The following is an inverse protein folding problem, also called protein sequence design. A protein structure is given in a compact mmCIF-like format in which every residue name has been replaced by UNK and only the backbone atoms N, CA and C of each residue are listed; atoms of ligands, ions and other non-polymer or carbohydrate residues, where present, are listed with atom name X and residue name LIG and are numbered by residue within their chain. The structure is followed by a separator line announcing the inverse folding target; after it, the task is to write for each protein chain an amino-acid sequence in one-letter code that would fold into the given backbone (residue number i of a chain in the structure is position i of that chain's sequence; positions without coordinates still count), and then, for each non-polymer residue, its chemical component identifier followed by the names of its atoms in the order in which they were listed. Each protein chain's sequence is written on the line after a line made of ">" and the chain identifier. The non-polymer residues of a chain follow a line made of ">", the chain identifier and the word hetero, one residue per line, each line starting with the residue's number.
data_IF_783703269955
#
_entry.id   IF_783703269955
#
_cell.length_a   1.000
_cell.length_b   1.000
_cell.length_c   1.000
_cell.angle_alpha   90.00
_cell.angle_beta   90.00
_cell.angle_gamma   90.00
#
_symmetry.space_group_name_H-M   'P 1'
#
loop_
_entity.id
_entity.type
_entity.pdbx_description
1 polymer ?
#
# COMPACT_ATOMS: atom_id res chain seq x y z
N UNK A 1 -4.17 -15.08 23.07
CA UNK A 1 -2.73 -14.69 23.02
C UNK A 1 -2.85 -12.94 22.54
N UNK A 2 -2.21 -12.09 23.69
CA UNK A 2 -2.43 -11.03 23.33
C UNK A 2 -0.93 -10.85 22.57
N UNK A 3 -0.91 -10.07 21.00
CA UNK A 3 0.58 -10.07 20.35
C UNK A 3 0.75 -8.52 21.11
N UNK A 4 1.48 -8.52 21.60
CA UNK A 4 1.93 -7.18 22.52
C UNK A 4 3.40 -6.80 20.59
N UNK A 5 3.29 -5.91 19.61
CA UNK A 5 3.31 -5.59 18.63
C UNK A 5 3.89 -4.19 19.64
N UNK A 6 5.30 -3.58 19.70
CA UNK A 6 5.30 -2.34 19.69
C UNK A 6 5.27 -1.53 18.88
N UNK A 7 5.18 -2.15 17.25
CA UNK A 7 5.63 -1.26 16.17
C UNK A 7 4.81 -1.30 15.78
N UNK A 8 4.62 0.25 14.78
CA UNK A 8 3.49 1.23 14.14
C UNK A 8 2.42 -0.03 12.76
N UNK A 9 2.06 -0.77 13.62
CA UNK A 9 1.45 -1.48 12.19
C UNK A 9 -0.05 -1.07 11.90
N UNK A 10 0.00 -0.84 10.54
CA UNK A 10 -1.01 -0.03 9.71
C UNK A 10 -1.73 -1.47 9.30
N UNK A 11 -1.70 -2.53 8.89
CA UNK A 11 -2.12 -3.62 8.15
C UNK A 11 -1.82 -4.64 8.67
N UNK A 12 -2.88 -6.12 8.63
CA UNK A 12 -2.53 -7.78 9.45
C UNK A 12 -2.92 -8.13 8.35
N UNK A 13 -2.75 -8.96 7.90
CA UNK A 13 -3.00 -10.25 6.85
C UNK A 13 -3.00 -11.53 7.51
N UNK A 14 -3.95 -12.40 7.66
CA UNK A 14 -3.58 -13.52 7.84
C UNK A 14 -2.88 -14.37 6.41
N UNK A 15 -1.79 -15.40 6.73
CA UNK A 15 -1.37 -16.24 5.65
C UNK A 15 -1.75 -17.25 5.88
N UNK A 16 -1.91 -17.91 6.93
CA UNK A 16 -2.43 -18.90 7.35
C UNK A 16 -3.18 -18.85 9.14
N UNK A 17 -3.60 -20.22 9.34
CA UNK A 17 -3.93 -20.23 10.76
C UNK A 17 -2.59 -19.54 11.68
N UNK A 18 -1.80 -19.75 11.74
CA UNK A 18 -0.99 -19.98 12.91
C UNK A 18 0.27 -17.66 12.17
N UNK A 19 0.06 -17.71 10.59
CA UNK A 19 1.06 -16.88 10.63
C UNK A 19 0.35 -15.64 10.38
N UNK A 20 1.18 -14.41 10.77
CA UNK A 20 0.92 -13.43 10.49
C UNK A 20 1.48 -12.22 9.45
N UNK A 21 1.24 -11.47 8.56
CA UNK A 21 2.19 -10.72 7.68
C UNK A 21 1.46 -8.87 8.07
N UNK A 22 2.44 -7.99 8.93
CA UNK A 22 2.18 -6.80 8.96
C UNK A 22 3.14 -6.39 8.28
N UNK A 23 2.36 -4.76 7.76
CA UNK A 23 2.61 -3.91 6.90
C UNK A 23 3.30 -2.43 8.32
N UNK A 24 4.61 -2.49 8.48
CA UNK A 24 5.25 -1.71 9.32
C UNK A 24 6.09 -0.31 8.88
N UNK A 25 5.15 0.65 8.83
CA UNK A 25 6.29 1.07 7.78
C UNK A 25 7.40 2.33 8.45
N UNK A 26 6.96 2.43 9.39
CA UNK A 26 8.30 3.07 10.71
C UNK A 26 9.15 2.59 10.68
N UNK A 27 9.30 1.03 10.21
CA UNK A 27 10.62 0.01 10.63
C UNK A 27 11.45 0.47 9.32
N UNK A 28 12.42 -0.45 9.02
CA UNK A 28 13.71 -0.54 7.82
C UNK A 28 13.11 -1.15 6.89
N UNK A 29 12.39 -2.09 6.88
CA UNK A 29 11.55 -3.13 6.10
C UNK A 29 10.19 -2.70 6.02
N UNK A 30 9.16 -2.72 5.26
CA UNK A 30 8.01 -2.48 5.29
C UNK A 30 7.04 -4.01 5.61
N UNK A 31 7.59 -5.39 5.40
CA UNK A 31 6.88 -6.01 6.41
C UNK A 31 7.30 -6.71 7.36
N UNK A 32 7.00 -7.56 8.34
CA UNK A 32 7.39 -8.34 8.73
C UNK A 32 6.66 -9.45 9.09
N UNK A 33 6.94 -10.60 8.51
CA UNK A 33 5.85 -11.99 8.86
C UNK A 33 6.47 -13.03 10.16
N UNK A 34 5.07 -13.06 11.23
CA UNK A 34 5.45 -13.43 12.54
C UNK A 34 4.79 -14.78 12.58
N UNK A 35 5.58 -15.88 12.83
CA UNK A 35 4.70 -17.16 13.11
C UNK A 35 4.87 -17.15 14.55
N UNK A 36 3.25 -18.15 14.96
CA UNK A 36 2.95 -18.33 16.46
C UNK A 36 3.75 -17.09 17.48
N UNK A 37 3.53 -15.82 17.11
CA UNK A 37 4.01 -14.86 17.63
C UNK A 37 5.46 -14.38 18.11
N UNK A 38 6.05 -15.63 17.15
CA UNK A 38 7.77 -15.22 16.88
C UNK A 38 7.42 -14.40 15.39
N UNK A 39 8.73 -13.15 15.27
CA UNK A 39 8.78 -12.95 13.96
C UNK A 39 9.65 -13.97 13.39
N UNK A 40 9.68 -14.51 12.46
CA UNK A 40 10.49 -15.01 10.83
C UNK A 40 11.11 -14.50 10.33
N UNK A 41 11.00 -13.27 9.59
CA UNK A 41 11.38 -12.35 8.63
C UNK A 41 10.72 -11.17 8.61
N UNK A 42 11.53 -10.37 8.30
CA UNK A 42 11.41 -9.38 7.59
C UNK A 42 11.94 -8.51 6.45
N UNK A 43 10.96 -8.19 5.38
CA UNK A 43 11.19 -7.41 3.83
C UNK A 43 10.34 -6.74 3.39
N UNK A 44 10.76 -6.19 2.05
CA UNK A 44 10.24 -5.26 1.70
C UNK A 44 11.11 -3.43 1.49
N UNK A 45 11.67 -3.84 0.78
CA UNK A 45 12.71 -2.58 0.91
C UNK A 45 11.46 -0.89 0.88
N UNK A 46 12.21 0.24 1.24
CA UNK A 46 11.31 1.83 1.14
C UNK A 46 11.41 2.02 0.25
N UNK A 47 10.44 2.39 -0.80
CA UNK A 47 10.47 2.87 -2.22
C UNK A 47 11.28 4.53 -2.16
N UNK A 48 11.78 5.28 -0.82
CA UNK A 48 12.27 6.51 -0.75
C UNK A 48 13.25 6.30 0.62
N UNK A 49 14.55 5.93 0.45
CA UNK A 49 15.72 5.18 1.09
C UNK A 49 15.98 6.40 2.62
N UNK A 50 15.64 7.72 2.04
CA UNK A 50 16.28 8.87 3.13
C UNK A 50 15.16 8.63 4.81
N UNK A 51 16.52 9.21 5.76
CA UNK A 51 15.58 8.50 6.99
C UNK A 51 15.13 9.73 7.38
N UNK A 52 13.86 9.29 7.53
CA UNK A 52 12.57 10.42 7.98
C UNK A 52 11.69 9.93 9.50
N UNK A 53 11.41 11.24 10.12
CA UNK A 53 10.81 10.76 11.77
C UNK A 53 9.25 10.58 11.01
N UNK A 54 9.13 10.55 9.93
CA UNK A 54 7.42 10.72 9.64
C UNK A 54 7.06 9.43 8.48
N UNK A 55 7.99 8.43 8.09
CA UNK A 55 7.93 6.79 8.13
C UNK A 55 6.49 6.43 8.07
N UNK A 56 5.95 6.21 9.00
CA UNK A 56 4.96 5.52 9.58
C UNK A 56 3.69 6.19 8.49
N UNK A 57 3.45 7.94 8.19
CA UNK A 57 2.74 8.65 7.48
C UNK A 57 2.85 8.08 6.21
N UNK A 58 4.19 8.45 5.85
CA UNK A 58 4.54 8.51 4.52
C UNK A 58 4.29 6.54 3.56
N UNK A 59 4.14 5.78 4.15
CA UNK A 59 4.41 4.59 3.66
C UNK A 59 3.46 3.99 3.83
N UNK A 60 2.30 4.32 4.17
CA UNK A 60 0.91 3.66 4.76
C UNK A 60 0.13 3.60 3.39
N UNK A 61 -0.13 2.57 3.37
CA UNK A 61 -0.63 1.83 2.51
C UNK A 61 -1.43 0.37 2.67
N UNK A 62 -2.51 -0.09 1.37
CA UNK A 62 -3.20 -1.02 1.29
C UNK A 62 -2.32 -2.48 0.90
N UNK A 63 -2.42 -3.28 1.82
CA UNK A 63 -1.81 -4.95 1.26
C UNK A 63 -2.66 -6.32 1.00
N UNK A 64 -2.85 -6.93 0.38
CA UNK A 64 -3.16 -7.99 0.22
C UNK A 64 -2.74 -9.32 -0.97
N UNK A 65 -2.99 -10.44 -0.24
CA UNK A 65 -2.63 -11.44 -0.64
C UNK A 65 -3.22 -12.66 -0.86
N UNK A 66 -2.67 -12.71 -2.98
CA UNK A 66 -3.03 -13.92 -3.31
C UNK A 66 -2.79 -14.90 -3.26
N UNK A 67 -3.31 -16.37 -2.28
CA UNK A 67 -2.90 -17.23 -1.92
C UNK A 67 -2.76 -18.49 -3.22
N UNK A 68 -3.58 -18.23 -4.05
CA UNK A 68 -3.74 -18.95 -5.43
C UNK A 68 -2.39 -18.94 -5.90
N UNK A 69 -1.56 -17.83 -5.86
CA UNK A 69 -0.76 -17.41 -6.53
C UNK A 69 0.89 -17.39 -5.74
N UNK A 70 0.54 -17.06 -4.60
CA UNK A 70 1.92 -16.83 -3.78
C UNK A 70 2.14 -15.69 -3.71
N UNK A 71 1.42 -14.35 -4.21
CA UNK A 71 2.02 -13.27 -4.65
C UNK A 71 1.22 -12.04 -3.38
N UNK A 72 1.80 -11.21 -2.41
CA UNK A 72 1.34 -9.94 -2.32
C UNK A 72 1.85 -8.94 -2.64
N UNK A 73 0.35 -8.15 -2.85
CA UNK A 73 0.72 -6.61 -3.36
C UNK A 73 0.81 -5.75 -2.13
N UNK A 74 1.27 -4.90 -2.58
CA UNK A 74 1.35 -3.69 -1.51
C UNK A 74 0.68 -1.93 -2.44
N UNK A 75 -0.29 -1.66 -2.08
CA UNK A 75 -0.18 -0.28 -2.69
C UNK A 75 0.54 0.73 -1.86
N UNK A 76 0.76 1.93 -1.64
CA UNK A 76 1.06 3.17 -1.12
C UNK A 76 -0.45 3.86 -1.23
N UNK A 77 -0.74 4.43 0.04
CA UNK A 77 -1.87 5.32 -0.59
C UNK A 77 -1.37 6.99 -0.40
N UNK A 78 -0.37 7.27 -0.03
CA UNK A 78 0.12 8.53 -0.12
C UNK A 78 1.01 9.19 -1.15
N UNK A 79 1.52 8.22 -2.05
CA UNK A 79 2.34 8.51 -3.29
C UNK A 79 1.78 7.12 -4.37
N UNK A 80 1.95 8.00 -5.70
CA UNK A 80 2.18 6.41 -6.68
C UNK A 80 2.66 5.05 -6.52
N UNK A 81 2.98 4.50 -6.04
CA UNK A 81 3.75 3.44 -5.91
C UNK A 81 2.86 2.03 -5.37
N UNK A 82 3.25 0.57 -6.57
CA UNK A 82 2.79 -0.59 -6.01
C UNK A 82 3.57 -1.49 -6.60
N UNK A 83 3.97 -2.47 -5.58
CA UNK A 83 4.84 -3.58 -5.49
C UNK A 83 4.32 -4.76 -5.18
N UNK A 84 4.54 -6.01 -5.87
CA UNK A 84 4.34 -7.59 -5.83
C UNK A 84 5.37 -8.41 -5.70
N UNK A 85 5.31 -8.72 -4.49
CA UNK A 85 6.30 -9.46 -4.05
C UNK A 85 5.86 -11.10 -4.19
N UNK A 86 6.44 -12.00 -4.70
CA UNK A 86 6.21 -13.44 -4.60
C UNK A 86 6.91 -14.05 -3.35
N UNK A 87 6.02 -14.89 -2.71
CA UNK A 87 6.45 -16.09 -1.60
C UNK A 87 7.16 -17.31 -2.24
N UNK A 88 8.09 -17.97 -2.06
CA UNK A 88 8.91 -19.05 -2.19
C UNK A 88 8.80 -19.98 -0.78
N UNK A 89 9.15 -19.38 0.46
CA UNK A 89 8.55 -19.80 1.14
C UNK A 89 8.68 -18.78 2.86
N UNK A 90 7.75 -19.66 3.89
CA UNK A 90 8.09 -18.35 5.06
C UNK A 90 8.67 -17.66 5.29
N UNK A 91 10.25 -17.69 5.03
CA UNK A 91 11.53 -16.67 4.83
C UNK A 91 11.94 -16.22 3.66
N UNK A 92 11.03 -16.37 2.39
CA UNK A 92 11.96 -16.15 1.16
C UNK A 92 10.54 -15.36 0.18
N UNK A 93 10.53 -14.04 0.52
CA UNK A 93 9.95 -13.05 -0.60
C UNK A 93 10.96 -12.62 -0.96
N UNK A 94 10.78 -11.76 -2.52
CA UNK A 94 10.86 -11.71 -3.43
C UNK A 94 10.69 -10.93 -4.18
N UNK A 95 11.05 -9.26 -4.25
CA UNK A 95 10.30 -8.17 -5.22
C UNK A 95 10.17 -8.77 -6.59
N UNK A 96 9.06 -9.05 -7.20
CA UNK A 96 8.73 -9.34 -8.66
C UNK A 96 8.34 -8.03 -9.65
N UNK A 97 8.00 -7.49 -9.21
CA UNK A 97 7.76 -6.19 -9.69
C UNK A 97 6.71 -4.90 -9.40
N UNK A 98 7.54 -3.87 -9.67
CA UNK A 98 7.34 -2.57 -8.73
C UNK A 98 6.59 -1.57 -10.01
N UNK A 99 5.89 -0.63 -9.64
CA UNK A 99 5.01 0.81 -10.41
C UNK A 99 5.55 1.55 -9.65
N UNK A 100 6.48 2.26 -10.37
CA UNK A 100 6.94 3.92 -9.47
C UNK A 100 6.49 5.10 -10.60
N UNK A 101 5.01 5.03 -9.67
CA UNK A 101 4.29 6.95 -10.61
C UNK A 101 5.64 8.06 -10.37
N UNK A 102 5.47 9.01 -11.02
CA UNK A 102 6.17 10.59 -10.97
C UNK A 102 5.62 11.13 -9.35
N UNK A 103 6.71 11.27 -8.82
CA UNK A 103 6.43 11.86 -7.35
C UNK A 103 7.82 13.15 -7.09
N UNK A 104 7.38 14.07 -6.94
CA UNK A 104 8.44 15.00 -6.00
C UNK A 104 8.83 15.12 -4.98
N UNK A 105 9.33 14.98 -3.98
CA UNK A 105 9.66 15.40 -2.55
C UNK A 105 11.02 16.12 -1.99
N UNK A 106 10.57 16.71 -1.32
CA UNK A 106 11.54 17.23 -0.32
C UNK A 106 11.55 17.02 1.11
N UNK A 107 13.30 16.85 1.64
CA UNK A 107 13.28 16.40 2.91
C UNK A 107 13.41 18.34 3.99
N UNK A 108 12.89 18.14 5.05
CA UNK A 108 12.43 19.37 6.22
C UNK A 108 12.09 18.83 7.29
N UNK A 109 13.43 19.25 8.26
CA UNK A 109 13.00 19.01 9.77
C UNK A 109 13.24 17.59 9.88
N UNK A 110 13.98 16.48 8.96
CA UNK A 110 13.19 15.23 9.35
C UNK A 110 12.42 14.62 8.43
N UNK A 111 11.33 15.46 7.90
CA UNK A 111 10.00 14.96 7.30
C UNK A 111 10.27 15.13 5.67
N UNK A 112 9.63 13.64 5.44
CA UNK A 112 9.67 13.96 3.81
C UNK A 112 8.50 14.93 3.57
N UNK A 113 8.21 15.49 2.60
CA UNK A 113 7.01 16.39 1.74
C UNK A 113 6.88 16.12 0.52
N UNK A 114 5.42 15.36 0.24
CA UNK A 114 5.42 15.65 -1.20
C UNK A 114 5.65 17.08 -1.81
N UNK A 115 5.89 17.74 -3.26
CA UNK A 115 5.20 18.76 -3.59
C UNK A 115 3.89 18.92 -3.69
N UNK A 116 3.29 20.02 -3.55
CA UNK A 116 1.71 20.11 -3.66
C UNK A 116 1.04 19.50 -5.19
N UNK A 117 2.07 19.18 -6.42
CA UNK A 117 1.38 19.19 -7.77
C UNK A 117 1.80 17.34 -7.63
N UNK A 118 2.28 16.56 -6.78
CA UNK A 118 2.39 15.62 -6.49
C UNK A 118 1.05 14.50 -6.41
N UNK A 119 0.62 13.64 -7.18
CA UNK A 119 -0.65 12.91 -7.67
C UNK A 119 -0.53 12.06 -6.39
N UNK A 120 -1.24 11.63 -5.82
CA UNK A 120 -2.09 10.86 -4.76
C UNK A 120 -1.63 9.35 -4.74
N UNK A 121 -1.58 8.59 -4.01
CA UNK A 121 -1.35 6.75 -4.61
C UNK A 121 -3.21 6.50 -4.54
N UNK A 122 -3.18 5.03 -4.10
CA UNK A 122 -4.24 4.15 -4.36
C UNK A 122 -5.14 4.50 -2.84
N UNK A 123 -6.06 4.62 -2.94
CA UNK A 123 -6.79 4.25 -1.81
C UNK A 123 -7.52 2.79 -1.13
N UNK A 124 -7.72 2.30 -2.27
CA UNK A 124 -7.94 0.85 -1.81
C UNK A 124 -7.37 -0.30 -2.69
N UNK A 125 -7.21 -1.88 -2.72
CA UNK A 125 -6.89 -2.81 -3.15
C UNK A 125 -7.23 -3.64 -3.08
N UNK A 126 -7.76 -4.60 -4.37
CA UNK A 126 -8.39 -5.31 -4.59
C UNK A 126 -7.66 -6.63 -5.22
N UNK A 127 -8.08 -7.96 -5.21
CA UNK A 127 -7.22 -8.94 -5.91
C UNK A 127 -8.28 -10.11 -6.06
N UNK A 128 -7.54 -9.88 -7.54
CA UNK A 128 -8.90 -11.21 -8.34
C UNK A 128 -7.47 -12.17 -8.60
N UNK A 129 -8.06 -13.36 -9.53
CA UNK A 129 -7.56 -14.23 -9.59
C UNK A 129 -6.09 -13.70 -10.65
N UNK A 130 -6.35 -13.15 -11.79
CA UNK A 130 -6.03 -12.52 -12.77
C UNK A 130 -4.83 -11.24 -12.39
N UNK A 131 -5.99 -10.47 -11.68
CA UNK A 131 -6.07 -8.79 -11.92
C UNK A 131 -5.16 -8.32 -10.01
N UNK A 132 -5.10 -7.18 -10.36
CA UNK A 132 -4.82 -6.17 -9.11
C UNK A 132 -5.77 -5.08 -9.53
N UNK A 133 -6.29 -4.75 -8.89
CA UNK A 133 -7.54 -3.38 -9.00
C UNK A 133 -7.16 -2.39 -7.87
N UNK A 134 -6.76 -1.57 -8.52
CA UNK A 134 -6.32 -0.16 -7.54
C UNK A 134 -7.69 0.53 -7.65
N UNK A 135 -8.42 1.23 -6.58
CA UNK A 135 -9.30 2.35 -6.58
C UNK A 135 -8.18 3.78 -6.32
N UNK A 136 -7.93 4.35 -7.68
CA UNK A 136 -6.91 5.13 -7.80
C UNK A 136 -7.92 6.60 -7.01
N UNK A 137 -6.55 7.36 -6.29
CA UNK A 137 -6.99 8.95 -6.22
C UNK A 137 -6.76 9.68 -7.19
N UNK A 138 -7.82 10.80 -7.69
CA UNK A 138 -7.85 11.42 -8.89
C UNK A 138 -7.54 12.94 -8.15
N UNK A 139 -6.85 12.61 -6.88
CA UNK A 139 -6.50 13.95 -6.49
C UNK A 139 -4.70 14.36 -6.54
N UNK A 140 -4.21 15.83 -6.08
CA UNK A 140 -2.82 15.63 -5.75
C UNK A 140 -2.63 16.18 -4.42
N UNK A 141 -1.54 16.03 -3.94
CA UNK A 141 -1.54 16.58 -2.30
C UNK A 141 -1.91 18.21 -1.87
N UNK A 142 -1.88 19.19 -2.58
CA UNK A 142 -2.59 20.63 -2.47
C UNK A 142 -3.99 19.72 -2.71
N UNK A 143 -5.12 19.43 -3.64
CA UNK A 143 -6.39 19.36 -3.57
C UNK A 143 -6.82 18.24 -2.20
N UNK A 144 -6.34 17.73 -1.52
CA UNK A 144 -6.39 16.92 -0.76
C UNK A 144 -6.64 17.45 0.55
N UNK A 145 -5.58 18.16 0.87
CA UNK A 145 -5.82 18.82 2.42
C UNK A 145 -7.20 20.13 2.73
N UNK A 146 -7.42 20.16 1.94
CA UNK A 146 -9.16 21.04 2.18
C UNK A 146 -10.46 20.29 2.41
N UNK A 147 -10.19 19.04 1.89
CA UNK A 147 -11.21 18.47 1.39
C UNK A 147 -11.19 17.19 3.26
N UNK A 148 -9.84 16.92 3.22
CA UNK A 148 -9.52 16.11 4.62
C UNK A 148 -10.09 17.29 6.02
N UNK A 149 -9.67 18.60 5.73
CA UNK A 149 -10.31 19.57 6.86
C UNK A 149 -11.70 19.88 6.68
N UNK A 150 -12.84 19.73 5.39
CA UNK A 150 -13.46 19.61 5.66
C UNK A 150 -14.91 18.79 6.07
N UNK A 151 -14.39 17.66 6.67
CA UNK A 151 -14.83 16.20 7.19
C UNK A 151 -15.08 15.22 5.60
N UNK A 152 -16.22 14.37 6.20
CA UNK A 152 -16.81 13.57 5.78
C UNK A 152 -17.30 13.97 4.58
N UNK A 153 -16.93 14.18 3.08
CA UNK A 153 -17.28 14.57 1.89
C UNK A 153 -17.60 13.27 0.87
N UNK A 154 -18.34 12.59 1.21
CA UNK A 154 -18.68 11.60 0.12
C UNK A 154 -18.17 11.66 -1.42
N UNK A 155 -18.52 12.36 -1.88
CA UNK A 155 -18.63 13.23 -3.44
C UNK A 155 -17.25 13.40 -3.69
N UNK A 156 -16.45 13.65 -3.05
CA UNK A 156 -14.73 13.64 -3.15
C UNK A 156 -14.22 12.36 -3.07
N UNK A 157 -14.83 11.24 -2.74
CA UNK A 157 -14.33 9.92 -2.97
C UNK A 157 -13.77 9.85 -4.55
N UNK A 158 -12.75 9.05 -4.69
CA UNK A 158 -11.81 8.00 -5.89
C UNK A 158 -13.08 7.68 -6.86
N UNK A 159 -13.17 7.94 -8.18
CA UNK A 159 -14.32 7.29 -9.14
C UNK A 159 -13.22 6.31 -10.13
N UNK A 160 -11.70 6.27 -10.09
CA UNK A 160 -11.34 5.88 -10.98
C UNK A 160 -10.52 4.72 -10.46
N UNK A 161 -11.14 3.15 -11.63
CA UNK A 161 -10.40 1.97 -11.39
C UNK A 161 -9.27 1.62 -11.96
N UNK A 162 -7.86 1.33 -11.49
CA UNK A 162 -6.96 1.19 -12.41
C UNK A 162 -6.93 -0.16 -12.32
N UNK A 163 -6.60 -0.76 -13.41
CA UNK A 163 -6.54 -2.56 -13.65
C UNK A 163 -5.37 -2.96 -14.21
N UNK A 164 -5.15 -3.71 -13.45
CA UNK A 164 -3.56 -4.37 -13.89
C UNK A 164 -2.72 -6.21 -13.95
N UNK A 165 -2.40 -6.54 -14.41
CA UNK A 165 -1.64 -7.87 -14.32
C UNK A 165 -0.81 -7.59 -13.07
N UNK A 166 -0.44 -8.87 -12.87
CA UNK A 166 0.99 -8.80 -12.01
C UNK A 166 1.88 -8.77 -12.27
N UNK A 167 2.18 -8.46 -13.61
CA UNK A 167 3.48 -7.56 -13.68
C UNK A 167 3.31 -6.56 -14.14
N UNK A 168 2.32 -5.42 -13.69
CA UNK A 168 1.94 -4.31 -13.46
C UNK A 168 2.07 -3.60 -14.92
N UNK A 169 1.35 -4.15 -15.65
CA UNK A 169 0.98 -3.76 -17.42
C UNK A 169 -0.53 -3.73 -17.01
N UNK A 170 -0.56 -2.47 -17.53
CA UNK A 170 -2.41 -1.86 -17.42
C UNK A 170 -2.98 -2.26 -17.87
N UNK A 171 -3.91 -2.73 -17.69
CA UNK A 171 -4.92 -3.31 -18.90
C UNK A 171 -6.28 -2.27 -19.00
N UNK A 172 -6.73 -1.76 -18.13
CA UNK A 172 -7.99 -1.15 -17.92
C UNK A 172 -7.85 -0.29 -17.25
N UNK A 173 -8.71 1.73 -17.42
CA UNK A 173 -8.97 2.36 -16.66
C UNK A 173 -10.47 2.53 -16.76
N UNK A 174 -11.27 2.25 -15.64
CA UNK A 174 -12.68 2.32 -15.36
C UNK A 174 -13.12 3.81 -14.57
N UNK A 175 -13.88 4.41 -15.64
CA UNK A 175 -14.38 5.54 -14.84
C UNK A 175 -15.87 5.46 -13.86
N UNK A 176 -15.82 5.14 -13.17
CA UNK A 176 -17.40 4.74 -11.98
C UNK A 176 -18.06 6.08 -12.05
N UNK A 177 -19.99 5.97 -12.27
CA UNK A 177 -20.13 7.52 -12.84
C UNK A 177 -20.90 7.80 -11.11
N UNK A 178 -20.33 7.31 -9.86
CA UNK A 178 -20.17 7.56 -8.56
C UNK A 178 -19.33 7.02 -7.81
N UNK A 179 -18.65 7.78 -6.70
CA UNK A 179 -18.14 7.74 -5.83
C UNK A 179 -17.81 5.91 -5.08
N UNK A 180 -16.53 5.32 -4.87
CA UNK A 180 -16.17 4.18 -4.09
C UNK A 180 -15.59 4.51 -3.37
N UNK A 181 -16.37 3.62 -2.04
CA UNK A 181 -15.73 3.91 -0.50
C UNK A 181 -14.66 2.58 -0.62
N UNK A 182 -14.71 1.51 -0.87
CA UNK A 182 -14.40 0.45 -0.48
C UNK A 182 -14.21 -0.65 -1.80
N UNK A 183 -13.25 -1.55 -1.61
CA UNK A 183 -13.23 -2.88 -2.78
C UNK A 183 -12.76 -4.04 -2.05
N UNK A 184 -13.06 -4.69 -2.58
CA UNK A 184 -13.24 -6.56 -2.36
C UNK A 184 -12.63 -6.95 -3.50
N UNK A 185 -11.77 -8.36 -2.92
CA UNK A 185 -11.64 -9.16 -4.47
C UNK A 185 -12.15 -10.65 -4.26
N UNK A 186 -12.30 -11.66 -5.10
CA UNK A 186 -12.21 -12.85 -4.36
C UNK A 186 -11.33 -14.47 -5.06
#
# INVERSE_FOLDING_TARGET
>A
KKYQNDANVTRLLHLDSETLLSLCPAEDKLFEVSKSGNVETTFGERPIVEEMNNAYNTFQGNVEYNSGRDLLVYSCMVFPYVAVYKQSGLKDWKLVSELKGAWDYSMSEGKLKFASSSPRGASELALTEDYIVLLQRDDTVEESVPREKAGRDLSTLPKSLFVYDYKLNLKKIINMPFPILRLCGD
#
